data_IF_787966649880
#
_entry.id   IF_787966649880
#
_cell.length_a   1.000
_cell.length_b   1.000
_cell.length_c   1.000
_cell.angle_alpha   90.00
_cell.angle_beta   90.00
_cell.angle_gamma   90.00
#
_symmetry.space_group_name_H-M   'P 1'
#
loop_
_entity.id
_entity.type
_entity.pdbx_description
1 polymer ?
#
# COMPACT_ATOMS: atom_id res chain seq x y z
N UNK A 1 9.21 12.39 -24.89
CA UNK A 1 8.28 12.98 -23.97
C UNK A 1 9.32 12.24 -22.14
N UNK A 2 9.29 13.50 -21.61
CA UNK A 2 9.93 12.61 -20.37
C UNK A 2 8.76 12.20 -19.39
N UNK A 3 8.79 10.61 -19.55
CA UNK A 3 7.99 10.37 -17.93
C UNK A 3 8.00 11.11 -17.05
N UNK A 4 6.58 11.86 -16.36
CA UNK A 4 6.56 12.52 -15.62
C UNK A 4 6.86 11.43 -13.73
N UNK A 5 7.08 10.53 -14.12
CA UNK A 5 7.36 9.39 -13.24
C UNK A 5 9.23 9.41 -12.51
N UNK A 6 9.60 9.63 -13.58
CA UNK A 6 11.62 10.18 -13.75
C UNK A 6 11.90 11.21 -12.42
N UNK A 7 10.90 12.45 -12.57
CA UNK A 7 11.01 12.94 -11.87
C UNK A 7 10.53 12.92 -10.00
N UNK A 8 9.82 11.90 -9.79
CA UNK A 8 9.07 11.94 -8.37
C UNK A 8 10.76 11.02 -7.61
N UNK A 9 11.93 9.77 -8.42
CA UNK A 9 12.53 9.04 -7.79
C UNK A 9 13.57 9.46 -8.41
N UNK A 10 14.35 10.78 -7.57
CA UNK A 10 15.53 11.17 -8.04
C UNK A 10 16.23 10.74 -7.13
N UNK A 11 17.34 9.77 -6.78
CA UNK A 11 18.39 9.77 -6.51
C UNK A 11 19.11 10.15 -5.48
N UNK A 12 19.52 9.77 -4.20
CA UNK A 12 20.56 10.18 -3.05
C UNK A 12 20.82 8.49 -2.81
N UNK A 13 21.67 8.24 -3.00
CA UNK A 13 22.94 6.73 -2.31
C UNK A 13 23.02 5.80 -2.15
N UNK A 14 23.97 4.54 -2.33
CA UNK A 14 23.78 3.24 -2.86
C UNK A 14 22.97 2.06 -2.18
N UNK A 15 21.69 1.73 -2.75
CA UNK A 15 21.17 0.68 -2.14
C UNK A 15 20.32 -0.22 -2.95
N UNK A 16 21.28 -1.40 -4.10
CA UNK A 16 20.88 -1.98 -4.65
C UNK A 16 19.24 -1.87 -5.17
N UNK A 17 19.59 -0.50 -5.98
CA UNK A 17 18.48 0.69 -5.96
C UNK A 17 18.24 0.67 -7.42
N UNK A 18 16.59 0.26 -7.87
CA UNK A 18 16.17 1.38 -8.87
C UNK A 18 15.18 0.68 -9.53
N UNK A 19 14.59 -0.50 -8.73
CA UNK A 19 12.61 -1.17 -9.43
C UNK A 19 12.02 -0.88 -8.46
N UNK A 20 10.70 -0.24 -7.96
CA UNK A 20 9.97 -1.01 -7.39
C UNK A 20 9.41 -2.99 -7.46
N UNK A 21 8.81 -3.12 -6.08
CA UNK A 21 8.70 -4.71 -5.88
C UNK A 21 7.72 -4.87 -6.91
N UNK A 22 6.98 -3.85 -7.20
CA UNK A 22 5.54 -3.92 -8.02
C UNK A 22 5.24 -2.59 -8.06
N UNK A 23 4.81 -2.36 -9.80
CA UNK A 23 4.56 -1.04 -10.09
C UNK A 23 2.97 -1.28 -11.05
N UNK A 24 1.78 -0.80 -10.60
CA UNK A 24 0.62 -1.00 -12.04
C UNK A 24 0.13 0.73 -12.16
N UNK A 25 0.10 0.90 -13.16
CA UNK A 25 -0.32 0.45 -14.49
C UNK A 25 1.21 0.20 -15.46
N UNK A 26 1.63 -1.14 -15.27
CA UNK A 26 3.12 -1.10 -15.72
C UNK A 26 2.79 -2.08 -17.25
N UNK A 27 1.65 -2.67 -17.20
CA UNK A 27 1.00 -3.54 -18.67
C UNK A 27 1.09 -5.03 -17.92
N UNK A 28 1.77 -5.28 -16.66
CA UNK A 28 1.81 -6.70 -16.30
C UNK A 28 0.93 -7.11 -15.75
N UNK A 29 -0.19 -6.06 -15.12
CA UNK A 29 -1.73 -6.69 -14.59
C UNK A 29 -2.74 -6.33 -15.03
N UNK A 30 -3.76 -6.38 -14.64
CA UNK A 30 -5.54 -6.53 -15.62
C UNK A 30 -6.03 -5.34 -14.58
N UNK A 31 -5.36 -5.06 -12.89
CA UNK A 31 -5.68 -4.28 -12.26
C UNK A 31 -5.19 -4.05 -11.07
N UNK A 32 -5.20 -3.03 -9.90
CA UNK A 32 -4.47 -2.81 -8.75
C UNK A 32 -4.62 -3.45 -7.95
N UNK A 33 -5.82 -4.49 -7.73
CA UNK A 33 -6.05 -5.54 -6.61
C UNK A 33 -4.72 -6.96 -7.08
N UNK A 34 -5.06 -7.15 -8.39
CA UNK A 34 -3.99 -8.18 -9.06
C UNK A 34 -2.79 -7.81 -8.99
N UNK A 35 -2.19 -6.66 -9.12
CA UNK A 35 -0.56 -6.36 -8.94
C UNK A 35 -0.27 -6.26 -7.33
N UNK A 36 -1.58 -5.80 -6.26
CA UNK A 36 -1.31 -6.09 -4.66
C UNK A 36 -1.04 -7.61 -4.35
N UNK A 37 -1.60 -8.49 -4.78
CA UNK A 37 -2.33 -10.18 -4.55
C UNK A 37 -0.80 -10.83 -5.08
N UNK A 38 -0.25 -10.32 -6.60
CA UNK A 38 1.14 -10.20 -6.34
C UNK A 38 2.10 -10.46 -5.82
N UNK A 39 1.91 -9.30 -5.40
CA UNK A 39 3.58 -8.77 -4.11
C UNK A 39 3.25 -9.07 -3.35
N UNK A 40 1.70 -9.20 -2.26
CA UNK A 40 1.68 -10.04 -1.26
C UNK A 40 2.21 -11.65 -1.12
N UNK A 41 1.55 -12.44 -2.37
CA UNK A 41 2.32 -13.48 -2.60
C UNK A 41 3.89 -13.59 -2.76
N UNK A 42 4.56 -13.04 -3.56
CA UNK A 42 6.06 -12.98 -3.14
C UNK A 42 6.92 -13.12 -2.27
N UNK A 43 6.18 -11.62 -1.52
CA UNK A 43 6.16 -11.35 -0.24
C UNK A 43 6.49 -12.50 1.07
N UNK A 44 4.96 -13.26 1.06
CA UNK A 44 4.97 -14.54 1.80
C UNK A 44 5.83 -15.55 1.60
N UNK A 45 6.50 -15.57 0.47
CA UNK A 45 6.94 -16.74 -0.31
C UNK A 45 8.35 -16.52 0.08
N UNK A 46 9.11 -15.12 0.60
CA UNK A 46 10.25 -15.23 1.18
C UNK A 46 10.73 -16.12 1.96
N UNK A 47 11.74 -16.58 2.43
CA UNK A 47 12.52 -17.44 3.70
C UNK A 47 12.18 -16.44 4.60
N UNK A 48 12.32 -15.43 4.52
CA UNK A 48 12.31 -14.57 5.53
C UNK A 48 11.45 -12.62 5.34
N UNK A 49 10.65 -12.52 5.91
CA UNK A 49 9.84 -11.08 5.73
C UNK A 49 10.31 -10.48 6.58
N UNK A 50 11.03 -9.87 6.79
CA UNK A 50 11.15 -9.09 8.77
C UNK A 50 11.50 -7.58 7.83
N UNK A 51 11.54 -7.58 6.92
CA UNK A 51 11.69 -5.74 6.03
C UNK A 51 10.17 -5.26 5.80
N UNK A 52 9.83 -3.73 6.01
CA UNK A 52 8.61 -3.32 5.55
C UNK A 52 8.70 -3.21 4.37
N UNK A 53 7.64 -3.69 3.58
CA UNK A 53 7.20 -3.27 2.60
C UNK A 53 6.00 -2.31 2.17
N UNK A 54 6.04 -1.15 1.48
CA UNK A 54 5.14 0.05 1.65
C UNK A 54 4.38 -0.03 0.43
N UNK A 55 3.20 -0.11 0.59
CA UNK A 55 2.29 -0.09 -0.49
C UNK A 55 1.70 1.43 -0.73
N UNK A 56 2.18 2.36 -1.92
CA UNK A 56 1.46 3.47 -2.07
C UNK A 56 0.76 3.15 -3.50
N UNK A 57 -0.59 4.14 -2.88
CA UNK A 57 -1.82 4.30 -4.08
C UNK A 57 -1.47 5.30 -4.27
N UNK A 58 -2.31 5.49 -5.52
CA UNK A 58 -2.29 6.74 -6.16
C UNK A 58 -3.56 7.36 -6.96
N UNK A 59 -4.15 8.05 -7.07
CA UNK A 59 -5.25 8.82 -7.67
C UNK A 59 -5.74 9.95 -7.30
N UNK A 60 -6.99 9.75 -7.92
CA UNK A 60 -7.84 11.17 -7.76
C UNK A 60 -8.13 11.20 -6.17
N UNK A 61 -8.09 12.54 -5.82
CA UNK A 61 -8.47 13.30 -4.00
C UNK A 61 -10.17 13.22 -4.20
N UNK A 62 -10.37 14.36 -2.83
CA UNK A 62 -11.63 14.64 -2.39
C UNK A 62 -12.29 15.66 -4.01
N UNK A 63 -11.62 16.20 -4.65
CA UNK A 63 -11.75 17.10 -5.86
C UNK A 63 -11.57 16.76 -6.94
N UNK A 64 -12.23 16.91 -8.11
CA UNK A 64 -11.92 16.76 -9.33
C UNK A 64 -10.39 16.85 -9.95
N UNK A 65 -10.05 17.83 -9.69
CA UNK A 65 -8.74 18.05 -10.06
C UNK A 65 -7.97 18.00 -8.69
N UNK A 66 -7.78 17.61 -7.62
CA UNK A 66 -7.26 17.19 -6.57
C UNK A 66 -6.59 15.69 -6.65
N UNK A 67 -5.09 15.44 -6.12
CA UNK A 67 -4.12 13.86 -6.33
C UNK A 67 -4.31 14.02 -5.29
N UNK A 68 -4.73 12.37 -4.93
CA UNK A 68 -4.32 11.80 -3.55
C UNK A 68 -3.27 11.03 -3.63
N UNK A 69 -2.40 10.67 -2.70
CA UNK A 69 -1.69 9.45 -2.37
C UNK A 69 -1.69 9.19 -0.81
N UNK A 70 -1.53 7.52 -0.47
CA UNK A 70 -1.33 7.09 0.75
C UNK A 70 -0.61 5.58 0.55
N UNK A 71 0.14 5.73 1.77
CA UNK A 71 0.77 4.37 2.13
C UNK A 71 0.23 3.76 3.20
N UNK A 72 0.53 2.22 2.77
CA UNK A 72 0.55 1.38 4.10
C UNK A 72 1.72 0.53 3.92
N UNK A 73 2.10 -0.04 5.05
CA UNK A 73 3.28 -0.38 5.38
C UNK A 73 2.81 -2.01 5.82
N UNK A 74 3.49 -3.24 5.43
CA UNK A 74 3.23 -4.33 5.97
C UNK A 74 4.41 -5.34 6.06
N UNK A 75 4.55 -5.96 7.73
CA UNK A 75 5.85 -6.90 7.67
C UNK A 75 4.91 -7.42 8.59
N UNK A 76 5.77 -9.24 8.60
CA UNK A 76 5.02 -10.19 9.19
C UNK A 76 4.50 -10.57 9.32
N UNK A 77 2.53 -10.50 8.64
CA UNK A 77 1.49 -10.29 9.16
C UNK A 77 0.99 -9.18 10.11
N UNK A 78 1.82 -8.43 9.96
CA UNK A 78 1.03 -6.45 10.43
C UNK A 78 1.06 -5.96 9.54
N UNK A 79 0.03 -5.11 9.48
CA UNK A 79 0.09 -3.90 8.76
C UNK A 79 -0.04 -2.44 9.54
N UNK A 80 0.87 -1.22 8.79
CA UNK A 80 0.38 -0.46 9.54
C UNK A 80 -0.02 0.94 9.03
N UNK A 81 -0.66 1.64 8.57
CA UNK A 81 -1.86 2.45 8.23
C UNK A 81 -0.99 4.14 8.64
N UNK A 82 -0.49 4.42 7.41
CA UNK A 82 0.06 5.76 8.10
C UNK A 82 -0.60 7.05 7.92
N UNK A 83 -1.86 6.74 8.81
CA UNK A 83 -2.55 8.18 9.03
C UNK A 83 -2.84 8.32 10.70
N UNK A 84 -2.94 9.81 10.93
CA UNK A 84 -3.64 9.98 12.28
C UNK A 84 -4.77 9.12 12.93
N UNK A 85 -5.79 9.05 12.08
CA UNK A 85 -7.13 8.22 12.09
C UNK A 85 -6.98 7.03 11.50
N UNK A 86 -7.31 6.25 12.90
CA UNK A 86 -7.48 4.71 13.43
C UNK A 86 -8.84 4.15 11.65
N UNK A 87 -8.61 3.40 11.11
CA UNK A 87 -9.17 2.49 10.80
C UNK A 87 -11.02 2.65 10.82
N UNK A 88 -11.88 2.92 10.65
CA UNK A 88 -13.04 3.24 11.30
C UNK A 88 -13.88 2.14 11.06
N UNK A 89 -14.22 0.85 11.82
CA UNK A 89 -14.67 -0.12 11.78
C UNK A 89 -13.95 -1.06 11.08
N UNK A 90 -13.10 -1.91 10.99
CA UNK A 90 -12.38 -3.38 10.05
C UNK A 90 -13.38 -3.66 9.59
N UNK A 91 -14.61 -4.14 9.71
CA UNK A 91 -15.72 -4.51 9.21
C UNK A 91 -15.62 -5.80 8.81
N UNK A 92 -15.54 -5.10 7.28
CA UNK A 92 -15.32 -6.76 6.29
C UNK A 92 -14.59 -7.43 6.63
N UNK A 93 -12.94 -6.88 7.63
CA UNK A 93 -11.80 -8.11 7.57
C UNK A 93 -11.33 -7.90 8.78
N UNK A 94 -11.27 -8.96 9.21
CA UNK A 94 -10.73 -9.21 10.67
C UNK A 94 -9.16 -8.79 10.76
N UNK A 95 -9.19 -7.92 11.05
CA UNK A 95 -8.40 -6.83 11.49
C UNK A 95 -8.37 -6.65 13.35
N UNK A 96 -7.38 -7.41 14.15
CA UNK A 96 -7.30 -6.61 15.41
C UNK A 96 -6.08 -6.00 15.43
N UNK A 97 -6.54 -4.62 16.15
CA UNK A 97 -5.79 -3.47 16.83
C UNK A 97 -4.76 -4.37 17.14
N UNK A 98 -3.47 -4.48 17.06
CA UNK A 98 -2.11 -5.05 18.25
C UNK A 98 -1.62 -4.12 19.22
N UNK A 99 -2.37 -4.68 20.55
CA UNK A 99 -1.97 -4.17 22.02
C UNK A 99 -1.01 -4.56 22.51
N UNK A 100 0.11 -3.79 21.92
CA UNK A 100 1.84 -3.55 22.53
C UNK A 100 2.47 -2.88 22.62
N UNK A 101 3.53 -2.35 23.35
CA UNK A 101 4.41 -1.29 22.93
C UNK A 101 5.05 -2.01 22.07
N UNK A 102 4.62 -0.70 20.80
CA UNK A 102 5.60 -0.85 19.67
C UNK A 102 7.35 -0.58 20.16
N UNK A 103 8.03 -1.43 20.34
CA UNK A 103 9.17 -1.08 20.83
C UNK A 103 9.61 -0.63 19.48
N UNK A 104 9.81 1.17 19.44
CA UNK A 104 10.66 2.09 19.02
C UNK A 104 10.30 2.09 17.16
N UNK A 105 9.17 1.21 16.96
CA UNK A 105 8.70 2.30 15.12
C UNK A 105 7.94 2.93 14.89
N UNK A 106 7.29 4.11 15.68
CA UNK A 106 6.55 5.38 15.28
C UNK A 106 7.16 5.74 14.05
N UNK A 107 6.60 5.83 13.01
CA UNK A 107 7.03 6.50 11.99
C UNK A 107 7.03 7.94 12.09
N UNK A 108 7.27 8.99 12.25
CA UNK A 108 7.16 10.13 12.81
C UNK A 108 5.55 10.58 12.02
N UNK A 109 4.52 10.52 12.13
CA UNK A 109 3.27 10.76 11.71
C UNK A 109 2.32 10.18 12.22
N UNK A 110 2.50 9.19 13.02
CA UNK A 110 1.27 8.55 14.10
C UNK A 110 0.24 7.71 13.57
N UNK A 111 1.12 6.68 13.50
CA UNK A 111 0.03 5.51 12.73
C UNK A 111 -0.64 4.31 13.81
N UNK A 112 -1.26 3.68 12.93
CA UNK A 112 -1.63 2.47 13.67
C UNK A 112 -1.27 1.00 13.16
N UNK A 113 -1.27 0.41 14.31
CA UNK A 113 -0.75 -0.93 13.22
C UNK A 113 -1.71 -2.01 14.27
N UNK A 114 -2.14 -3.37 12.78
CA UNK A 114 -3.61 -3.82 13.03
C UNK A 114 -2.75 -5.35 13.06
N UNK A 115 -2.87 -6.61 13.40
CA UNK A 115 -2.71 -7.97 12.73
C UNK A 115 -3.70 -8.36 11.34
N UNK A 116 -2.97 -9.04 10.78
CA UNK A 116 -3.76 -9.57 9.49
C UNK A 116 -4.38 -10.62 9.59
N UNK A 117 -4.27 -11.58 10.78
CA UNK A 117 -4.31 -12.89 10.84
C UNK A 117 -4.32 -13.25 9.76
N UNK A 118 -5.22 -14.92 9.58
CA UNK A 118 -4.99 -15.59 8.50
C UNK A 118 -5.05 -15.68 7.21
N UNK A 119 -5.92 -14.40 6.41
CA UNK A 119 -6.16 -13.65 5.20
C UNK A 119 -5.11 -14.69 4.32
N UNK A 120 -5.86 -14.83 3.56
CA UNK A 120 -4.94 -15.19 1.93
C UNK A 120 -4.53 -13.79 0.99
N UNK A 121 -3.71 -14.12 0.26
CA UNK A 121 -2.78 -12.97 -0.43
C UNK A 121 -3.60 -11.74 -1.02
N UNK A 122 -5.19 -13.07 -1.89
CA UNK A 122 -6.34 -11.83 -2.53
C UNK A 122 -6.96 -11.19 -1.59
N UNK A 123 -7.56 -12.03 -0.28
CA UNK A 123 -8.47 -11.02 0.79
C UNK A 123 -7.49 -9.99 1.59
N UNK A 124 -6.22 -10.62 1.46
CA UNK A 124 -5.35 -8.96 1.91
C UNK A 124 -4.93 -8.06 0.84
N UNK A 125 -5.00 -8.31 -0.42
CA UNK A 125 -5.00 -7.41 -1.73
C UNK A 125 -6.36 -6.33 -1.50
N UNK A 126 -7.83 -7.32 -1.64
CA UNK A 126 -8.61 -6.58 -1.13
C UNK A 126 -8.66 -5.68 -0.44
N UNK A 127 -8.22 -5.96 1.07
CA UNK A 127 -8.31 -5.23 2.21
C UNK A 127 -7.52 -4.04 2.09
N UNK A 128 -6.24 -4.13 1.54
CA UNK A 128 -5.89 -2.79 1.12
C UNK A 128 -6.12 -1.77 0.08
N UNK A 129 -7.07 -2.67 -1.20
CA UNK A 129 -7.68 -1.70 -2.02
C UNK A 129 -8.76 -1.06 -1.15
N UNK A 130 -9.89 -1.93 -0.37
CA UNK A 130 -10.63 -1.31 0.94
C UNK A 130 -9.75 0.25 2.16
N UNK A 131 -8.66 -0.12 2.24
CA UNK A 131 -7.97 0.75 2.85
C UNK A 131 -7.82 2.22 1.81
N UNK A 132 -7.22 1.75 1.02
CA UNK A 132 -7.04 3.07 -0.23
C UNK A 132 -8.35 3.82 -0.58
N UNK A 133 -9.75 3.21 -0.84
CA UNK A 133 -10.42 3.80 -1.84
C UNK A 133 -11.53 4.52 -0.59
N UNK A 134 -11.54 3.73 1.08
CA UNK A 134 -12.26 3.91 1.81
C UNK A 134 -11.78 4.91 2.85
N UNK A 135 -10.52 4.40 3.37
CA UNK A 135 -9.67 5.30 4.75
C UNK A 135 -9.36 6.37 3.89
N UNK A 136 -8.78 6.39 2.84
CA UNK A 136 -8.06 7.56 2.24
C UNK A 136 -8.43 7.60 1.03
N UNK A 137 -10.06 7.83 0.83
CA UNK A 137 -10.60 8.61 -0.42
C UNK A 137 -9.84 8.22 -1.42
N UNK A 138 -8.75 7.81 -2.09
CA UNK A 138 -8.25 7.36 -2.99
C UNK A 138 -9.32 6.58 -4.17
N UNK A 139 -9.30 7.70 -4.90
CA UNK A 139 -10.66 7.28 -6.19
C UNK A 139 -9.47 6.77 -7.81
N UNK A 140 -10.15 6.20 -8.28
CA UNK A 140 -9.45 6.07 -9.71
C UNK A 140 -9.87 7.37 -10.31
N UNK A 141 -9.18 8.12 -11.44
CA UNK A 141 -9.53 8.85 -12.21
C UNK A 141 -10.54 8.48 -13.09
N UNK A 142 -11.29 9.56 -13.68
CA UNK A 142 -13.08 9.48 -14.60
C UNK A 142 -12.23 8.30 -16.24
N UNK A 143 -11.82 8.39 -16.41
CA UNK A 143 -10.40 8.05 -17.31
C UNK A 143 -10.03 6.39 -17.33
N UNK A 144 -9.77 6.15 -16.17
CA UNK A 144 -9.09 4.72 -15.78
C UNK A 144 -9.72 3.57 -15.40
N UNK A 145 -11.30 3.46 -15.69
CA UNK A 145 -11.98 2.40 -15.59
C UNK A 145 -12.21 1.81 -14.30
N UNK A 146 -12.40 2.65 -13.21
CA UNK A 146 -12.28 1.92 -12.03
C UNK A 146 -11.20 1.56 -11.45
N UNK A 147 -10.26 2.11 -11.72
CA UNK A 147 -8.79 1.37 -11.65
C UNK A 147 -7.95 2.37 -11.17
N UNK A 148 -6.74 2.19 -10.90
CA UNK A 148 -6.10 3.23 -9.94
C UNK A 148 -4.30 2.71 -9.60
N UNK A 149 -3.12 3.97 -9.58
CA UNK A 149 -1.85 3.75 -10.12
C UNK A 149 -1.80 3.08 -8.18
N UNK A 150 -0.92 1.61 -8.44
CA UNK A 150 -0.25 1.34 -7.12
C UNK A 150 1.36 1.10 -7.55
N UNK A 151 1.62 1.01 -6.51
CA UNK A 151 3.06 0.72 -5.99
C UNK A 151 3.72 -0.11 -4.49
N UNK A 152 4.56 -0.94 -5.04
CA UNK A 152 5.26 -1.56 -3.71
C UNK A 152 6.50 -1.66 -3.86
N UNK A 153 7.09 -1.04 -2.17
CA UNK A 153 8.50 -0.75 -2.32
C UNK A 153 9.21 -1.52 -1.05
N UNK A 154 10.34 -1.65 -0.81
CA UNK A 154 11.16 -1.92 0.61
C UNK A 154 11.85 -1.04 1.31
#
# INVERSE_FOLDING_TARGET
>A
MISLLKKLFGSTAPRQEGKPFMEHPDGTFDNAIAAMEDAIHRLRSLPEWTRWITFCAQGQGARPEAYAMAEVRMRGGTLEILSEKPLESPGAFDLSPVTGPSEQDHAPGGGHVYALGDMTPLETARMLDSIFRRHFQIRPFPDEEDDYAVGAEW
#
